data_IF_004440720700
#
_entry.id   IF_004440720700
#
_cell.length_a   1.000
_cell.length_b   1.000
_cell.length_c   1.000
_cell.angle_alpha   90.00
_cell.angle_beta   90.00
_cell.angle_gamma   90.00
#
_symmetry.space_group_name_H-M   'P 1'
#
loop_
_entity.id
_entity.type
_entity.pdbx_description
1 polymer ?
#
# COMPACT_ATOMS: atom_id res chain seq x y z
N UNK A 1 -6.32 60.03 16.90
CA UNK A 1 -6.54 58.81 17.73
C UNK A 1 -6.05 57.44 16.19
N UNK A 2 -5.20 56.74 16.16
CA UNK A 2 -4.74 56.25 15.47
C UNK A 2 -5.47 55.11 16.18
N UNK A 3 -6.35 53.95 15.07
CA UNK A 3 -6.30 52.41 15.21
C UNK A 3 -5.07 51.66 14.48
N UNK A 4 -4.31 51.40 14.66
CA UNK A 4 -3.61 50.54 14.03
C UNK A 4 -4.06 49.21 13.61
N UNK A 5 -4.68 48.55 12.16
CA UNK A 5 -4.75 47.12 12.11
C UNK A 5 -3.97 46.58 11.94
N UNK A 6 -3.20 45.29 12.83
CA UNK A 6 -2.46 44.61 12.46
C UNK A 6 -2.71 43.18 11.94
N UNK A 7 -2.68 43.16 10.58
CA UNK A 7 -2.93 42.52 10.03
C UNK A 7 -1.74 41.18 10.34
N UNK A 8 -2.22 40.30 10.81
CA UNK A 8 -1.54 39.15 10.77
C UNK A 8 -1.53 38.25 9.77
N UNK A 9 -0.76 38.25 8.60
CA UNK A 9 -1.15 37.21 7.36
C UNK A 9 -0.66 35.48 7.79
N UNK A 10 -1.83 35.12 7.86
CA UNK A 10 -1.94 33.54 8.58
C UNK A 10 -1.09 33.22 7.05
N UNK A 11 0.70 33.22 7.05
CA UNK A 11 1.14 31.89 5.57
C UNK A 11 -0.20 30.55 5.72
N UNK A 12 -0.81 30.40 5.28
CA UNK A 12 -1.14 29.05 4.57
C UNK A 12 -0.10 27.88 4.36
N UNK A 13 0.47 27.42 5.16
CA UNK A 13 1.20 26.24 4.58
C UNK A 13 0.59 25.26 4.10
N UNK A 14 0.40 25.18 3.04
CA UNK A 14 0.20 23.94 2.24
C UNK A 14 0.74 23.03 2.54
N UNK A 15 -0.12 22.23 3.05
CA UNK A 15 -0.59 21.03 3.82
C UNK A 15 0.36 20.15 2.39
N UNK A 16 1.11 19.41 2.13
CA UNK A 16 1.47 18.68 1.10
C UNK A 16 0.29 17.76 0.92
N UNK A 17 -0.55 17.30 0.40
CA UNK A 17 -1.49 16.43 -0.06
C UNK A 17 -0.94 14.77 0.35
N UNK A 18 -0.74 14.53 1.43
CA UNK A 18 -0.23 13.05 1.72
C UNK A 18 -0.93 11.70 0.80
N UNK A 19 -0.13 11.26 -0.17
CA UNK A 19 -0.99 10.12 -0.67
C UNK A 19 -0.48 9.17 0.09
N UNK A 20 -2.02 8.12 -0.27
CA UNK A 20 -1.66 6.70 0.37
C UNK A 20 -1.35 5.67 -0.44
N UNK A 21 -0.48 4.87 -0.06
CA UNK A 21 0.25 3.58 -0.69
C UNK A 21 0.41 2.41 -0.02
N UNK A 22 -0.38 1.41 -0.54
CA UNK A 22 -0.69 0.16 -0.39
C UNK A 22 0.35 -0.77 -0.67
N UNK A 23 1.32 -1.20 0.47
CA UNK A 23 2.32 -2.14 0.46
C UNK A 23 1.67 -3.67 0.10
N UNK A 24 1.90 -3.97 -0.81
CA UNK A 24 1.56 -5.67 -0.80
C UNK A 24 2.65 -6.84 -0.46
N UNK A 25 2.83 -7.23 0.46
CA UNK A 25 3.92 -8.34 0.96
C UNK A 25 3.18 -9.49 0.39
N UNK A 26 4.27 -9.91 -0.55
CA UNK A 26 4.24 -11.68 -1.39
C UNK A 26 5.53 -12.68 -0.54
N UNK A 27 4.25 -13.89 -0.30
CA UNK A 27 5.37 -14.62 -0.13
C UNK A 27 5.24 -16.04 -0.25
N UNK A 28 6.21 -17.17 -0.52
CA UNK A 28 6.16 -18.45 -0.85
C UNK A 28 6.51 -19.23 0.21
N UNK A 29 6.05 -18.69 1.39
CA UNK A 29 6.47 -19.51 2.69
C UNK A 29 8.07 -19.69 2.91
N UNK A 30 8.55 -18.87 2.58
CA UNK A 30 10.23 -18.72 2.84
C UNK A 30 10.56 -18.79 4.07
N UNK A 31 9.97 -18.40 5.60
CA UNK A 31 9.93 -18.79 6.62
C UNK A 31 10.00 -19.63 7.10
N UNK A 32 8.92 -21.20 6.41
CA UNK A 32 9.02 -22.26 7.10
C UNK A 32 10.37 -23.18 6.91
N UNK A 33 11.57 -22.63 6.38
CA UNK A 33 12.74 -22.71 6.55
C UNK A 33 13.57 -22.50 7.52
N UNK A 34 12.83 -21.20 8.20
CA UNK A 34 14.13 -20.90 8.84
C UNK A 34 13.60 -21.53 10.69
N UNK A 35 14.75 -21.36 11.56
CA UNK A 35 14.78 -21.81 13.09
C UNK A 35 13.81 -20.81 13.48
N UNK A 36 13.61 -22.01 14.65
CA UNK A 36 12.66 -20.80 15.71
C UNK A 36 12.86 -19.60 15.88
N UNK A 37 14.39 -19.53 16.63
CA UNK A 37 15.62 -18.29 16.82
C UNK A 37 15.78 -16.85 15.38
N UNK A 38 15.53 -17.86 14.31
CA UNK A 38 15.45 -16.86 12.98
C UNK A 38 14.17 -15.91 12.95
N UNK A 39 13.07 -17.13 13.14
CA UNK A 39 11.25 -16.52 13.02
C UNK A 39 11.54 -15.57 14.29
N UNK A 40 11.64 -16.13 15.95
CA UNK A 40 11.54 -14.47 16.33
C UNK A 40 12.22 -13.27 16.13
N UNK A 41 13.44 -13.62 15.67
CA UNK A 41 14.43 -12.18 15.27
C UNK A 41 13.79 -11.96 13.68
N UNK A 42 12.90 -12.23 12.85
CA UNK A 42 12.96 -11.18 11.98
C UNK A 42 11.30 -11.12 12.36
N UNK A 43 10.36 -11.75 13.18
CA UNK A 43 9.21 -11.00 13.92
C UNK A 43 8.97 -9.84 14.47
N UNK A 44 10.52 -9.86 15.54
CA UNK A 44 11.00 -8.37 16.27
C UNK A 44 11.33 -7.47 15.16
N UNK A 45 12.30 -7.50 14.53
CA UNK A 45 12.66 -6.58 13.42
C UNK A 45 11.59 -6.44 12.42
N UNK A 46 10.74 -7.01 12.13
CA UNK A 46 9.39 -6.39 11.45
C UNK A 46 8.85 -5.36 12.27
N UNK A 47 8.30 -5.82 13.61
CA UNK A 47 7.34 -5.24 14.88
C UNK A 47 8.00 -3.80 14.67
N UNK A 48 9.47 -3.52 15.21
CA UNK A 48 10.02 -2.80 15.29
C UNK A 48 10.30 -1.74 14.03
N UNK A 49 9.95 -1.83 12.96
CA UNK A 49 10.28 -1.33 12.02
C UNK A 49 8.87 -0.90 11.14
N UNK A 50 7.48 -1.42 11.29
CA UNK A 50 6.08 -1.15 11.15
C UNK A 50 6.27 -0.06 12.46
N UNK A 51 6.31 -0.72 13.63
CA UNK A 51 6.48 0.69 14.96
C UNK A 51 6.96 1.79 14.80
N UNK A 52 8.14 1.97 13.75
CA UNK A 52 8.67 3.29 14.30
C UNK A 52 7.65 3.99 12.76
N UNK A 53 7.65 3.33 11.64
CA UNK A 53 6.50 4.30 10.71
C UNK A 53 5.08 4.52 10.97
N UNK A 54 4.55 3.82 12.27
CA UNK A 54 3.64 4.35 12.74
C UNK A 54 3.47 5.60 13.59
N UNK A 55 4.82 5.54 14.90
CA UNK A 55 5.38 6.43 15.39
C UNK A 55 5.46 7.88 14.83
N UNK A 56 6.20 7.47 13.42
CA UNK A 56 6.21 8.97 13.01
C UNK A 56 5.58 9.19 11.92
N UNK A 57 4.30 8.58 12.18
CA UNK A 57 3.07 8.84 11.03
C UNK A 57 3.24 8.70 9.60
N UNK A 58 4.11 7.85 9.30
CA UNK A 58 4.71 7.10 7.95
C UNK A 58 3.37 6.25 7.47
N UNK A 59 2.87 5.30 8.66
CA UNK A 59 2.31 3.84 8.53
C UNK A 59 1.18 3.85 9.44
N UNK A 60 -0.04 3.19 8.61
CA UNK A 60 -1.08 2.76 9.24
C UNK A 60 -0.85 1.44 9.52
N UNK A 61 -1.99 0.70 9.71
CA UNK A 61 -1.73 -0.71 9.96
C UNK A 61 -2.60 -1.61 8.96
N UNK A 62 -1.85 -2.54 8.25
CA UNK A 62 -2.67 -3.15 7.33
C UNK A 62 -3.40 -4.92 8.05
N UNK A 63 -3.57 -5.61 6.84
CA UNK A 63 -3.52 -6.79 7.52
C UNK A 63 -2.92 -8.17 7.09
N UNK A 64 -2.67 -8.95 8.22
CA UNK A 64 -2.47 -10.26 8.06
C UNK A 64 -3.14 -11.31 7.17
N UNK A 65 -3.13 -12.20 6.05
CA UNK A 65 -3.84 -12.97 5.40
C UNK A 65 -3.52 -14.47 5.38
N UNK A 66 -4.46 -15.11 6.14
CA UNK A 66 -4.35 -16.37 5.68
C UNK A 66 -3.89 -16.88 4.11
N UNK A 67 -3.58 -18.00 4.12
CA UNK A 67 -2.92 -18.81 2.79
C UNK A 67 -4.04 -19.41 2.12
N UNK A 68 -5.25 -20.15 3.19
CA UNK A 68 -6.39 -20.58 2.40
C UNK A 68 -7.50 -19.25 2.40
N UNK A 69 -8.05 -19.33 0.82
CA UNK A 69 -9.04 -18.99 0.32
C UNK A 69 -9.97 -19.57 -0.97
N UNK A 70 -10.26 -18.37 -1.26
CA UNK A 70 -10.96 -18.64 -2.77
C UNK A 70 -10.89 -17.63 -4.12
N UNK A 71 -10.92 -18.44 -4.94
CA UNK A 71 -11.16 -17.02 -6.00
C UNK A 71 -12.65 -17.15 -6.86
N UNK A 72 -13.26 -16.29 -7.50
CA UNK A 72 -14.27 -16.07 -7.94
C UNK A 72 -13.84 -15.66 -9.55
N UNK A 73 -14.66 -16.29 -10.68
CA UNK A 73 -13.74 -15.86 -12.32
C UNK A 73 -14.89 -15.71 -13.12
N UNK A 74 -14.62 -15.08 -14.17
CA UNK A 74 -15.31 -15.26 -15.38
C UNK A 74 -16.90 -15.23 -15.07
N UNK A 75 -17.94 -15.34 -16.58
CA UNK A 75 -18.96 -15.21 -16.52
C UNK A 75 -19.88 -15.94 -15.72
N UNK A 76 -19.23 -17.37 -15.66
CA UNK A 76 -19.84 -18.22 -15.20
C UNK A 76 -19.89 -18.51 -13.59
N UNK A 77 -19.03 -17.41 -13.27
CA UNK A 77 -18.43 -17.36 -11.50
C UNK A 77 -18.00 -18.57 -11.13
N UNK A 78 -16.98 -19.23 -11.66
CA UNK A 78 -16.41 -20.69 -11.19
C UNK A 78 -15.60 -20.16 -9.74
N UNK A 79 -15.78 -20.99 -8.79
CA UNK A 79 -15.30 -20.97 -8.10
C UNK A 79 -13.78 -21.51 -7.83
N UNK A 80 -12.45 -21.24 -7.69
CA UNK A 80 -11.78 -22.49 -7.51
C UNK A 80 -11.29 -22.00 -6.12
N UNK A 81 -10.57 -23.12 -5.30
CA UNK A 81 -10.08 -23.07 -4.05
C UNK A 81 -8.81 -22.47 -3.95
N UNK A 82 -8.39 -21.18 -3.21
CA UNK A 82 -6.99 -21.53 -3.24
C UNK A 82 -6.49 -21.53 -1.81
N UNK A 83 -4.87 -21.43 -1.94
CA UNK A 83 -3.98 -20.48 -3.10
C UNK A 83 -3.95 -21.92 -4.22
N UNK A 84 -3.69 -20.50 -5.32
CA UNK A 84 -3.60 -20.92 -6.61
C UNK A 84 -2.61 -22.46 -6.84
N UNK A 85 -2.40 -22.88 -7.27
CA UNK A 85 -1.75 -24.39 -7.61
C UNK A 85 -0.46 -23.73 -8.41
N UNK A 86 -0.51 -22.89 -9.35
CA UNK A 86 0.44 -22.04 -10.19
C UNK A 86 1.31 -20.85 -9.82
N UNK A 87 0.63 -20.49 -8.53
CA UNK A 87 1.51 -19.21 -7.98
C UNK A 87 2.04 -19.54 -6.95
N UNK A 88 3.37 -19.99 -6.54
CA UNK A 88 3.86 -19.96 -5.59
C UNK A 88 3.93 -18.84 -4.48
N UNK A 89 3.58 -17.92 -5.17
CA UNK A 89 3.77 -16.51 -4.41
C UNK A 89 1.91 -15.69 -4.24
N UNK A 90 1.56 -15.75 -2.74
CA UNK A 90 0.69 -15.58 -2.57
C UNK A 90 0.89 -13.97 -1.29
N UNK A 91 -0.14 -12.80 -1.90
CA UNK A 91 -0.19 -11.82 -0.72
C UNK A 91 -0.18 -12.42 0.72
N UNK A 92 0.16 -12.18 1.49
CA UNK A 92 0.34 -12.48 2.80
C UNK A 92 0.29 -11.25 3.67
N UNK A 93 0.28 -10.20 3.41
CA UNK A 93 -0.01 -9.19 4.42
C UNK A 93 0.06 -7.92 3.48
N UNK A 94 -0.52 -6.96 4.33
CA UNK A 94 -0.40 -5.27 3.82
C UNK A 94 -0.25 -4.45 4.79
N UNK A 95 0.16 -3.40 4.43
CA UNK A 95 0.43 -2.04 5.16
C UNK A 95 -0.01 -1.24 4.45
N UNK A 96 -0.27 0.22 4.99
CA UNK A 96 -0.60 1.47 4.02
C UNK A 96 0.14 2.10 4.85
N UNK A 97 0.93 3.51 3.90
CA UNK A 97 2.31 4.07 3.97
C UNK A 97 1.20 5.39 3.42
N UNK A 98 1.47 6.57 4.17
CA UNK A 98 0.94 8.29 4.38
C UNK A 98 1.84 8.73 3.98
N UNK A 99 2.44 8.70 2.76
CA UNK A 99 3.87 9.41 2.71
C UNK A 99 3.62 10.60 1.40
N UNK A 100 4.62 11.43 0.90
CA UNK A 100 4.49 12.99 -0.17
C UNK A 100 4.43 11.66 -1.73
N UNK A 101 5.87 10.88 -1.57
CA UNK A 101 6.19 10.81 -3.20
C UNK A 101 6.26 8.84 -3.07
N UNK A 102 6.10 8.54 -4.27
CA UNK A 102 5.97 7.00 -4.74
C UNK A 102 8.18 6.34 -4.27
N UNK A 103 8.76 7.47 -4.60
CA UNK A 103 10.26 7.87 -4.11
C UNK A 103 10.69 6.81 -2.23
N UNK A 104 9.24 8.23 -1.73
CA UNK A 104 9.23 7.97 -0.14
C UNK A 104 8.89 6.27 0.20
N UNK A 105 8.03 6.12 -0.19
CA UNK A 105 7.43 4.59 0.03
C UNK A 105 8.37 3.58 -0.96
N UNK A 106 9.17 3.57 -1.82
CA UNK A 106 10.47 2.94 -1.79
C UNK A 106 11.29 2.65 -1.06
N UNK A 107 11.95 3.48 -0.47
CA UNK A 107 12.57 3.52 0.34
C UNK A 107 12.47 3.49 1.27
N UNK A 108 11.01 3.76 2.05
CA UNK A 108 10.38 2.38 3.08
C UNK A 108 10.65 1.06 2.70
N UNK A 109 10.01 0.83 1.87
CA UNK A 109 9.91 -0.85 1.38
C UNK A 109 11.33 -1.09 1.33
N UNK A 110 12.28 -0.81 0.63
CA UNK A 110 13.51 -1.14 1.13
C UNK A 110 14.22 -1.57 2.60
N UNK A 111 13.47 -1.05 2.97
CA UNK A 111 13.94 -1.12 4.88
C UNK A 111 13.18 -2.04 5.61
N UNK A 112 12.24 -2.96 4.73
CA UNK A 112 11.64 -4.03 5.29
C UNK A 112 12.40 -5.13 5.52
N UNK A 113 12.86 -5.37 6.83
CA UNK A 113 13.49 -6.77 7.32
C UNK A 113 13.55 -8.04 6.55
N UNK A 114 12.05 -8.02 5.68
CA UNK A 114 11.65 -9.60 5.02
C UNK A 114 12.10 -9.35 4.10
N UNK A 115 12.69 -8.37 3.35
CA UNK A 115 13.63 -8.70 2.20
C UNK A 115 14.64 -9.26 2.05
N UNK A 116 15.33 -9.47 3.47
CA UNK A 116 16.60 -10.47 3.49
C UNK A 116 16.39 -11.73 3.21
N UNK A 117 15.24 -12.53 3.21
CA UNK A 117 15.19 -13.52 3.00
C UNK A 117 13.72 -14.01 1.40
N UNK A 118 14.50 -12.94 0.67
CA UNK A 118 13.66 -12.86 -0.82
C UNK A 118 12.55 -12.89 -0.78
N UNK A 119 11.76 -12.02 -0.28
CA UNK A 119 10.28 -11.62 0.08
C UNK A 119 10.27 -10.85 -1.19
N UNK A 120 9.33 -10.42 -1.94
CA UNK A 120 8.79 -9.20 -2.39
C UNK A 120 7.64 -8.27 -2.18
N UNK A 121 7.94 -7.09 -2.10
CA UNK A 121 6.98 -6.11 -1.52
C UNK A 121 6.58 -5.47 -2.99
N UNK A 122 5.16 -5.48 -3.55
CA UNK A 122 4.64 -4.75 -4.44
C UNK A 122 3.84 -3.01 -3.73
N UNK A 123 4.28 -2.10 -4.30
CA UNK A 123 3.97 -0.95 -3.81
C UNK A 123 2.72 -0.23 -4.90
N UNK A 124 1.60 -0.16 -4.33
CA UNK A 124 0.80 0.90 -5.36
C UNK A 124 0.05 2.29 -4.79
N UNK A 125 -0.18 2.98 -5.13
CA UNK A 125 -0.90 4.29 -5.01
C UNK A 125 -2.13 3.91 -4.77
N UNK A 126 -2.69 4.12 -3.65
CA UNK A 126 -4.13 4.26 -3.36
C UNK A 126 -5.23 5.16 -4.03
N UNK A 127 -5.90 4.86 -5.12
CA UNK A 127 -7.25 5.91 -5.72
C UNK A 127 -7.81 6.13 -5.43
N UNK A 128 -8.46 7.32 -5.01
CA UNK A 128 -9.68 7.94 -4.82
C UNK A 128 -11.14 7.36 -5.71
N UNK A 129 -10.46 6.88 -6.73
CA UNK A 129 -11.00 7.02 -8.04
C UNK A 129 -10.99 5.19 -8.28
N UNK A 130 -11.93 4.64 -8.60
CA UNK A 130 -12.17 3.34 -9.31
C UNK A 130 -12.04 3.59 -10.74
N UNK A 131 -10.92 2.52 -10.94
CA UNK A 131 -10.37 2.07 -12.60
C UNK A 131 -11.70 2.22 -13.60
N UNK A 132 -12.96 1.58 -13.11
CA UNK A 132 -14.05 1.77 -13.90
C UNK A 132 -14.54 3.06 -14.44
N UNK A 133 -14.65 3.31 -13.11
CA UNK A 133 -14.98 5.53 -13.32
C UNK A 133 -14.26 5.99 -14.08
N UNK A 134 -12.56 5.78 -13.98
CA UNK A 134 -12.01 6.57 -14.41
C UNK A 134 -12.01 6.50 -16.01
N UNK A 135 -12.07 4.84 -16.49
CA UNK A 135 -12.19 4.34 -18.19
C UNK A 135 -13.71 5.22 -18.20
N UNK A 136 -14.48 5.51 -17.77
CA UNK A 136 -15.92 6.17 -17.83
C UNK A 136 -15.61 7.29 -18.54
N UNK A 137 -15.30 8.01 -17.64
CA UNK A 137 -14.73 9.27 -17.90
C UNK A 137 -14.28 9.95 -18.87
N UNK A 138 -12.94 9.09 -19.27
CA UNK A 138 -11.67 9.19 -20.41
C UNK A 138 -12.88 9.12 -21.23
N UNK A 139 -13.40 8.16 -21.72
CA UNK A 139 -14.60 7.90 -22.68
C UNK A 139 -15.72 8.93 -22.66
N UNK A 140 -15.92 9.09 -21.91
CA UNK A 140 -17.07 10.60 -22.22
C UNK A 140 -16.43 12.15 -22.43
N UNK A 141 -15.25 12.00 -21.78
CA UNK A 141 -13.83 12.97 -22.48
C UNK A 141 -13.83 13.35 -23.74
N UNK A 142 -13.30 11.95 -24.28
CA UNK A 142 -13.00 11.80 -25.66
C UNK A 142 -14.48 11.89 -26.43
N UNK A 143 -16.00 11.17 -26.38
CA UNK A 143 -16.56 11.40 -27.46
C UNK A 143 -17.21 13.13 -27.23
N UNK A 144 -17.07 13.83 -26.08
CA UNK A 144 -16.97 15.16 -25.61
C UNK A 144 -16.12 15.93 -26.97
N UNK A 145 -14.57 15.95 -27.19
CA UNK A 145 -14.08 16.21 -28.01
C UNK A 145 -14.30 16.39 -29.95
N UNK A 146 -14.97 15.49 -30.29
CA UNK A 146 -14.86 14.34 -31.44
C UNK A 146 -15.99 15.52 -32.04
N UNK A 147 -16.76 15.76 -30.73
CA UNK A 147 -18.43 16.57 -31.26
C UNK A 147 -18.08 18.27 -31.25
N UNK A 148 -16.97 18.64 -30.32
CA UNK A 148 -17.04 19.83 -30.89
C UNK A 148 -16.57 20.90 -31.95
#
# INVERSE_FOLDING_TARGET
MSKKHNQTGEAAMSESKKTSYLLLSRTDEWYKQLSHAELQKIIADNHAWVGRLIAEGKARPGVALAREGATVSGNNRAVLDGPFAESKEVIGGTLVLDVATMEEAIAIAKACPSLRHNSTIEIRPISDECPLEACAREKAQALATVNA
#
